data_IF_175613455429
#
_entry.id   IF_175613455429
#
_cell.length_a   1.000
_cell.length_b   1.000
_cell.length_c   1.000
_cell.angle_alpha   90.00
_cell.angle_beta   90.00
_cell.angle_gamma   90.00
#
_symmetry.space_group_name_H-M   'P 1'
#
loop_
_entity.id
_entity.type
_entity.pdbx_description
1 polymer ?
#
# COMPACT_ATOMS: atom_id res chain seq x y z
N UNK A 1 -15.45 13.45 -27.06
CA UNK A 1 -16.21 12.84 -28.51
C UNK A 1 -15.39 11.70 -28.69
N UNK A 2 -15.51 10.67 -28.83
CA UNK A 2 -15.38 9.27 -29.37
C UNK A 2 -15.46 9.56 -30.52
N UNK A 3 -14.04 8.91 -31.75
CA UNK A 3 -14.41 9.21 -32.67
C UNK A 3 -13.64 8.16 -33.73
N UNK A 4 -14.66 7.28 -33.67
CA UNK A 4 -14.25 5.79 -34.04
C UNK A 4 -14.21 5.98 -35.88
N UNK A 5 -12.61 5.72 -36.33
CA UNK A 5 -12.44 5.97 -37.60
C UNK A 5 -11.72 4.19 -38.04
N UNK A 6 -12.84 4.06 -38.86
CA UNK A 6 -12.40 2.50 -39.11
C UNK A 6 -11.27 2.61 -40.52
N UNK A 7 -10.30 2.10 -40.29
CA UNK A 7 -9.15 1.83 -40.97
C UNK A 7 -9.40 0.86 -41.33
N UNK A 8 -9.53 0.19 -42.93
CA UNK A 8 -8.93 -0.99 -43.62
C UNK A 8 -7.67 -0.78 -44.01
N UNK A 9 -6.49 -1.90 -43.43
CA UNK A 9 -5.66 -2.27 -43.86
C UNK A 9 -5.06 -3.42 -43.61
N UNK A 10 -4.58 -4.29 -44.87
CA UNK A 10 -4.23 -5.34 -45.14
C UNK A 10 -5.40 -6.74 -44.03
N UNK A 11 -6.53 -6.70 -44.10
CA UNK A 11 -7.13 -8.41 -43.70
C UNK A 11 -6.95 -8.41 -42.25
N UNK A 12 -7.55 -7.78 -41.58
CA UNK A 12 -7.54 -7.66 -40.33
C UNK A 12 -8.33 -6.72 -40.05
N UNK A 13 -9.89 -7.43 -39.88
CA UNK A 13 -10.88 -6.24 -39.52
C UNK A 13 -10.73 -5.71 -37.75
N UNK A 14 -9.86 -4.98 -37.36
CA UNK A 14 -9.71 -4.31 -35.91
C UNK A 14 -10.51 -3.13 -36.02
N UNK A 15 -11.25 -2.94 -35.43
CA UNK A 15 -12.03 -1.84 -35.28
C UNK A 15 -10.83 -0.77 -34.00
N UNK A 16 -10.22 0.43 -34.41
CA UNK A 16 -8.93 0.87 -33.42
C UNK A 16 -10.36 2.09 -32.86
N UNK A 17 -10.32 1.83 -31.47
CA UNK A 17 -11.63 2.94 -30.82
C UNK A 17 -10.41 3.94 -30.41
N UNK A 18 -10.78 5.06 -30.95
CA UNK A 18 -9.51 6.56 -30.62
C UNK A 18 -10.54 7.59 -29.98
N UNK A 19 -9.94 7.94 -28.80
CA UNK A 19 -10.26 9.24 -28.21
C UNK A 19 -10.03 10.25 -28.37
N UNK A 20 -10.63 11.42 -27.94
CA UNK A 20 -10.18 12.71 -27.73
C UNK A 20 -9.75 12.72 -26.23
N UNK A 21 -8.99 13.23 -26.30
CA UNK A 21 -8.11 13.30 -24.57
C UNK A 21 -8.92 14.79 -23.68
N UNK A 22 -8.55 14.96 -22.55
CA UNK A 22 -9.03 16.79 -22.13
C UNK A 22 -7.96 17.70 -22.93
N UNK A 23 -6.67 17.03 -23.43
CA UNK A 23 -5.87 18.09 -23.83
C UNK A 23 -6.06 18.16 -25.67
N UNK A 24 -7.60 17.61 -25.96
CA UNK A 24 -7.45 17.91 -27.68
C UNK A 24 -6.05 17.00 -28.47
N UNK A 25 -5.95 16.21 -27.86
CA UNK A 25 -5.35 15.27 -28.54
C UNK A 25 -5.49 13.30 -28.81
N UNK A 26 -5.37 12.94 -30.31
CA UNK A 26 -6.06 11.54 -30.04
C UNK A 26 -4.98 10.42 -29.49
N UNK A 27 -5.64 9.65 -28.62
CA UNK A 27 -5.50 8.61 -28.48
C UNK A 27 -6.08 7.49 -28.55
N UNK A 28 -5.43 6.12 -28.36
CA UNK A 28 -6.11 4.75 -28.62
C UNK A 28 -6.52 4.36 -27.22
N UNK A 29 -7.72 3.48 -27.27
CA UNK A 29 -8.07 2.91 -26.09
C UNK A 29 -6.82 1.73 -26.51
N UNK A 30 -6.48 1.27 -25.24
CA UNK A 30 -5.70 -0.08 -24.68
C UNK A 30 -6.49 -1.09 -24.14
N UNK A 31 -6.26 -1.73 -24.00
CA UNK A 31 -6.96 -3.25 -22.66
C UNK A 31 -6.23 -2.93 -21.74
N UNK A 32 -6.94 -3.11 -20.53
CA UNK A 32 -5.58 -2.75 -18.89
C UNK A 32 -5.93 -3.74 -18.53
N UNK A 33 -5.33 -4.47 -18.17
CA UNK A 33 -5.28 -5.60 -17.10
C UNK A 33 -6.27 -5.15 -15.61
N UNK A 34 -6.74 -5.46 -15.23
CA UNK A 34 -7.76 -5.49 -14.17
C UNK A 34 -7.37 -6.75 -13.17
N UNK A 35 -7.67 -7.00 -11.68
CA UNK A 35 -8.10 -8.04 -11.13
C UNK A 35 -8.17 -7.77 -9.55
N UNK A 36 -9.79 -8.29 -9.50
CA UNK A 36 -10.83 -7.80 -8.18
C UNK A 36 -11.44 -6.46 -8.06
N UNK A 37 -12.58 -6.85 -7.69
CA UNK A 37 -12.85 -5.60 -7.34
C UNK A 37 -13.78 -5.13 -8.53
N UNK A 38 -14.40 -5.49 -9.76
CA UNK A 38 -14.98 -5.64 -11.00
C UNK A 38 -16.90 -5.33 -10.50
N UNK A 39 -16.95 -5.79 -9.33
CA UNK A 39 -18.60 -4.96 -8.90
C UNK A 39 -18.40 -3.73 -8.07
N UNK A 40 -16.95 -3.35 -7.72
CA UNK A 40 -16.98 -2.77 -6.03
C UNK A 40 -15.94 -1.90 -6.36
N UNK A 41 -15.82 -1.01 -7.85
CA UNK A 41 -15.05 0.16 -8.00
C UNK A 41 -15.12 0.84 -7.23
N UNK A 42 -16.22 1.36 -6.39
CA UNK A 42 -16.44 2.54 -5.73
C UNK A 42 -16.21 2.02 -4.58
N UNK A 43 -15.54 0.82 -4.07
CA UNK A 43 -14.99 1.41 -3.04
C UNK A 43 -14.44 1.60 -1.89
N UNK A 44 -14.18 1.64 -1.08
CA UNK A 44 -13.60 2.80 0.24
C UNK A 44 -12.93 4.15 -0.55
N UNK A 45 -13.80 4.59 -1.23
CA UNK A 45 -13.93 6.06 -2.05
C UNK A 45 -12.71 5.99 -3.17
N UNK A 46 -13.53 4.58 -3.60
CA UNK A 46 -12.80 4.38 -5.20
C UNK A 46 -11.95 3.68 -5.47
N UNK A 47 -10.96 3.29 -3.88
CA UNK A 47 -9.92 2.50 -3.51
C UNK A 47 -9.97 1.16 -4.47
N UNK A 48 -11.21 0.83 -4.57
CA UNK A 48 -11.42 -0.82 -5.73
C UNK A 48 -11.07 -0.65 -7.17
N UNK A 49 -11.52 0.56 -7.41
CA UNK A 49 -11.05 0.91 -8.78
C UNK A 49 -8.91 0.83 -8.79
N UNK A 50 -8.48 1.51 -7.92
CA UNK A 50 -7.20 1.94 -7.66
C UNK A 50 -6.65 0.49 -7.63
N UNK A 51 -6.78 -0.62 -6.52
CA UNK A 51 -6.54 -1.69 -6.42
C UNK A 51 -6.42 -2.49 -7.57
N UNK A 52 -7.46 -2.54 -7.87
CA UNK A 52 -7.80 -3.40 -9.32
C UNK A 52 -7.00 -3.23 -10.47
N UNK A 53 -6.60 -2.32 -10.56
CA UNK A 53 -5.54 -2.07 -11.62
C UNK A 53 -4.11 -2.22 -11.14
N UNK A 54 -4.00 -1.54 -9.90
CA UNK A 54 -2.52 -1.64 -8.77
C UNK A 54 -2.15 -3.11 -9.27
N UNK A 55 -2.88 -4.25 -8.66
CA UNK A 55 -2.20 -5.72 -8.39
C UNK A 55 -1.91 -6.41 -9.74
N UNK A 56 -2.42 -6.05 -11.08
CA UNK A 56 -1.22 -6.69 -12.09
C UNK A 56 -0.50 -5.78 -12.49
N UNK A 57 -0.01 -4.62 -11.74
CA UNK A 57 1.48 -4.25 -11.97
C UNK A 57 2.34 -4.50 -10.98
N UNK A 58 2.14 -5.50 -10.12
CA UNK A 58 2.59 -6.01 -8.99
C UNK A 58 3.93 -7.30 -9.44
N UNK A 59 3.38 -7.75 -10.56
CA UNK A 59 4.04 -8.86 -10.81
C UNK A 59 5.11 -8.39 -12.01
N UNK A 60 5.22 -6.68 -12.73
CA UNK A 60 5.89 -6.26 -13.13
C UNK A 60 7.47 -5.74 -12.09
N UNK A 61 6.50 -5.30 -11.00
CA UNK A 61 7.66 -4.54 -10.19
C UNK A 61 7.97 -5.46 -9.01
N UNK A 62 7.49 -6.96 -8.78
CA UNK A 62 8.30 -7.70 -7.70
C UNK A 62 9.45 -7.69 -7.06
N UNK A 63 10.43 -7.29 -8.00
CA UNK A 63 12.19 -7.43 -8.11
C UNK A 63 12.72 -6.31 -7.47
N UNK A 64 12.53 -5.38 -8.43
CA UNK A 64 13.06 -4.33 -8.45
C UNK A 64 12.15 -2.94 -8.12
N UNK A 65 11.21 -2.89 -8.23
CA UNK A 65 9.97 -1.91 -7.96
C UNK A 65 10.18 -1.08 -9.23
N UNK A 66 9.66 0.17 -9.38
CA UNK A 66 9.11 1.19 -10.28
C UNK A 66 10.24 2.49 -10.33
N UNK A 67 10.85 2.62 -8.49
CA UNK A 67 11.43 3.56 -8.14
C UNK A 67 10.48 4.18 -7.23
N UNK A 68 11.34 4.89 -6.18
CA UNK A 68 11.00 5.96 -5.36
C UNK A 68 9.66 7.05 -6.12
N UNK A 69 8.44 6.91 -5.16
CA UNK A 69 7.67 8.45 -5.97
C UNK A 69 7.47 8.30 -7.52
N UNK A 70 7.34 6.90 -7.57
CA UNK A 70 7.10 6.82 -9.52
C UNK A 70 5.53 6.24 -9.62
N UNK A 71 4.79 6.10 -8.86
CA UNK A 71 3.71 5.47 -8.77
C UNK A 71 2.63 6.37 -10.10
N UNK A 72 2.37 7.54 -9.55
CA UNK A 72 2.22 8.13 -10.82
C UNK A 72 2.08 7.42 -12.50
N UNK A 73 3.61 7.45 -12.98
CA UNK A 73 3.93 7.25 -13.96
C UNK A 73 4.11 5.37 -14.51
N UNK A 74 3.37 4.67 -13.21
CA UNK A 74 3.27 3.49 -13.78
C UNK A 74 1.69 2.66 -13.60
N UNK A 75 1.12 3.36 -12.57
CA UNK A 75 -0.14 2.93 -12.86
C UNK A 75 -1.05 3.97 -14.33
N UNK A 76 -2.13 3.00 -14.93
CA UNK A 76 -2.34 3.42 -16.58
C UNK A 76 -3.70 4.60 -15.88
N UNK A 77 -2.35 6.10 -16.17
CA UNK A 77 -3.69 7.14 -15.84
C UNK A 77 -4.65 7.22 -17.10
N UNK A 78 -4.02 6.19 -18.12
CA UNK A 78 -4.97 6.54 -19.64
C UNK A 78 -6.09 5.35 -19.95
N UNK A 79 -6.28 4.59 -18.58
CA UNK A 79 -7.63 4.28 -18.48
C UNK A 79 -9.08 5.00 -18.29
N UNK A 80 -9.20 5.91 -19.67
CA UNK A 80 -10.00 6.96 -19.88
C UNK A 80 -11.46 6.43 -19.53
N UNK A 81 -11.73 5.39 -19.56
CA UNK A 81 -13.35 4.99 -19.68
C UNK A 81 -13.24 4.35 -18.24
N UNK A 82 -12.25 3.77 -17.81
CA UNK A 82 -12.29 3.54 -16.02
C UNK A 82 -12.42 4.95 -15.22
N UNK A 83 -11.12 5.64 -15.24
CA UNK A 83 -11.44 6.85 -14.56
C UNK A 83 -12.95 7.73 -14.51
N UNK A 84 -13.61 7.96 -15.90
CA UNK A 84 -14.73 8.08 -16.05
C UNK A 84 -16.18 7.51 -15.29
N UNK A 85 -15.81 6.26 -15.65
CA UNK A 85 -16.87 5.55 -14.57
C UNK A 85 -16.65 6.13 -13.39
N UNK A 86 -16.05 5.95 -12.50
CA UNK A 86 -15.26 6.13 -11.02
C UNK A 86 -15.42 7.55 -11.07
N UNK A 87 -15.67 8.68 -11.50
CA UNK A 87 -15.93 9.83 -11.49
C UNK A 87 -14.64 10.30 -11.40
N UNK A 88 -13.42 10.16 -12.17
CA UNK A 88 -12.25 10.76 -12.01
C UNK A 88 -11.51 10.93 -13.56
N UNK A 89 -12.67 11.38 -14.41
CA UNK A 89 -12.24 11.97 -14.94
C UNK A 89 -11.68 13.09 -15.32
N UNK A 90 -10.26 13.27 -16.18
CA UNK A 90 -9.40 14.49 -16.10
C UNK A 90 -8.63 14.59 -14.82
N UNK A 91 -8.57 13.46 -13.83
CA UNK A 91 -8.00 13.58 -13.10
C UNK A 91 -6.56 12.61 -12.98
N UNK A 92 -5.75 12.81 -12.59
CA UNK A 92 -4.28 11.42 -11.94
C UNK A 92 -4.56 10.90 -11.13
N UNK A 93 -4.39 9.20 -10.69
CA UNK A 93 -4.25 9.20 -9.72
C UNK A 93 -2.63 8.85 -9.71
N UNK A 94 -2.97 9.46 -8.41
CA UNK A 94 -0.87 9.62 -7.99
C UNK A 94 -0.52 8.87 -6.89
N UNK A 95 -0.86 7.96 -6.14
CA UNK A 95 -1.22 6.95 -5.08
C UNK A 95 -2.21 5.83 -5.10
N UNK A 96 -1.62 4.76 -4.72
CA UNK A 96 -2.64 3.58 -4.05
C UNK A 96 -2.96 3.67 -3.13
N UNK A 97 -3.00 4.74 -2.49
CA UNK A 97 -4.02 4.85 -1.19
C UNK A 97 -3.87 3.54 -0.16
N UNK A 98 -2.67 3.01 -0.16
CA UNK A 98 -2.51 1.52 0.59
C UNK A 98 -0.96 1.89 0.66
N UNK A 99 -0.56 2.00 1.82
CA UNK A 99 1.13 2.12 2.39
C UNK A 99 1.72 0.69 1.51
N UNK A 100 1.33 -0.41 1.94
CA UNK A 100 1.48 -1.37 1.62
C UNK A 100 1.83 -2.01 -0.11
N UNK A 101 0.87 -1.65 -1.12
CA UNK A 101 0.98 -1.69 -2.23
C UNK A 101 1.69 -0.84 -2.85
N UNK A 102 1.95 1.02 -2.70
CA UNK A 102 2.79 1.43 -2.53
C UNK A 102 4.33 1.29 -2.62
N UNK A 103 4.51 0.45 -1.07
CA UNK A 103 5.60 0.04 -1.02
C UNK A 103 6.28 -1.13 -1.95
N UNK A 104 5.21 -2.25 -2.54
CA UNK A 104 5.13 -3.20 -3.16
C UNK A 104 5.57 -2.89 -4.63
N UNK A 105 4.99 -1.96 -4.67
CA UNK A 105 5.03 -1.18 -6.38
C UNK A 105 6.42 -0.63 -6.72
N UNK A 106 6.92 0.80 -5.44
CA UNK A 106 7.76 1.46 -5.78
C UNK A 106 9.36 0.86 -5.51
N UNK A 107 9.08 0.30 -4.05
CA UNK A 107 10.70 -0.22 -3.57
C UNK A 107 10.79 -1.88 -4.12
N UNK A 108 9.44 -2.54 -4.50
CA UNK A 108 9.59 -3.91 -4.80
C UNK A 108 9.39 -4.64 -3.51
N UNK A 109 8.85 -5.83 -3.76
CA UNK A 109 8.17 -7.01 -2.84
C UNK A 109 9.01 -7.31 -1.64
N UNK A 110 10.92 -7.19 -2.36
CA UNK A 110 11.60 -7.39 -0.97
C UNK A 110 11.46 -6.70 0.03
N UNK A 111 11.32 -5.13 -0.58
CA UNK A 111 11.20 -4.34 0.21
C UNK A 111 9.83 -4.19 0.93
N UNK A 112 8.81 -4.49 0.54
CA UNK A 112 7.45 -5.03 0.85
C UNK A 112 7.76 -5.99 2.88
N UNK A 113 8.69 -6.80 2.12
CA UNK A 113 9.26 -8.41 2.47
C UNK A 113 9.94 -7.92 4.02
N UNK A 114 10.70 -6.82 3.75
CA UNK A 114 11.91 -6.19 4.98
C UNK A 114 10.94 -5.72 5.70
N UNK A 115 9.89 -4.78 5.26
CA UNK A 115 9.30 -4.05 6.02
C UNK A 115 8.56 -4.77 7.03
N UNK A 116 7.48 -5.80 6.83
CA UNK A 116 6.69 -6.53 6.94
C UNK A 116 7.66 -7.05 8.05
N UNK A 117 8.42 -7.72 7.92
CA UNK A 117 9.45 -8.59 8.84
C UNK A 117 10.09 -8.08 10.35
N UNK A 118 10.10 -6.37 10.03
CA UNK A 118 10.51 -5.43 11.38
C UNK A 118 8.84 -5.26 12.53
N UNK A 119 7.57 -5.45 11.67
CA UNK A 119 6.46 -5.41 12.27
C UNK A 119 6.35 -6.91 12.86
N UNK A 120 6.21 -7.80 11.78
CA UNK A 120 6.40 -8.91 12.84
C UNK A 120 7.25 -9.16 14.31
N UNK A 121 8.68 -9.24 13.60
CA UNK A 121 9.21 -9.26 14.76
C UNK A 121 9.18 -8.64 16.23
N UNK A 122 8.67 -7.28 16.32
CA UNK A 122 8.35 -6.41 17.02
C UNK A 122 6.33 -6.89 17.48
N UNK A 123 5.97 -7.17 16.81
CA UNK A 123 4.74 -7.36 17.73
C UNK A 123 5.05 -9.25 18.09
N UNK A 124 5.39 -10.10 17.48
CA UNK A 124 5.55 -11.44 18.32
C UNK A 124 6.10 -11.17 19.14
N UNK A 125 7.79 -10.33 19.31
CA UNK A 125 8.18 -10.04 20.97
C UNK A 125 7.37 -9.35 21.92
N UNK A 126 6.85 -8.51 21.69
CA UNK A 126 5.46 -8.24 22.52
C UNK A 126 4.50 -8.82 22.97
N UNK A 127 3.86 -9.59 21.90
CA UNK A 127 3.11 -10.29 22.45
C UNK A 127 3.28 -11.26 23.25
N UNK A 128 5.03 -12.24 23.13
CA UNK A 128 5.72 -12.99 23.75
C UNK A 128 5.56 -12.28 25.49
N UNK A 129 6.10 -11.16 25.33
CA UNK A 129 6.74 -10.61 26.81
C UNK A 129 5.54 -10.38 27.49
N UNK A 130 4.11 -9.86 27.04
CA UNK A 130 2.88 -9.03 27.92
C UNK A 130 2.50 -9.88 28.09
N UNK A 131 1.87 -11.35 27.27
CA UNK A 131 0.22 -11.82 27.02
C UNK A 131 -0.11 -13.06 28.14
N UNK A 132 1.46 -13.62 28.70
CA UNK A 132 1.76 -14.57 30.16
C UNK A 132 1.97 -13.78 31.25
N UNK A 133 1.71 -12.55 31.43
CA UNK A 133 1.59 -12.36 32.67
C UNK A 133 0.29 -11.50 33.79
N UNK A 134 0.45 -11.78 34.61
CA UNK A 134 -0.16 -11.59 35.97
C UNK A 134 -0.54 -10.51 36.37
N UNK A 135 0.46 -9.50 36.17
CA UNK A 135 0.77 -8.24 36.91
C UNK A 135 1.85 -7.31 35.78
N UNK A 136 1.44 -5.97 35.86
CA UNK A 136 2.11 -5.31 34.86
C UNK A 136 2.51 -3.84 35.52
N UNK A 137 3.69 -3.62 35.36
CA UNK A 137 4.34 -2.73 35.24
C UNK A 137 4.38 -1.49 34.95
N UNK A 138 4.46 0.24 35.34
CA UNK A 138 4.42 1.06 34.46
C UNK A 138 4.97 0.97 33.16
N UNK A 139 6.34 0.35 33.03
CA UNK A 139 7.22 -0.14 31.80
C UNK A 139 6.60 -1.00 31.05
N UNK A 140 5.83 -2.11 31.30
CA UNK A 140 5.24 -2.91 30.61
C UNK A 140 3.53 -2.42 29.95
N UNK A 141 2.99 -1.75 30.98
CA UNK A 141 2.25 -0.67 30.03
C UNK A 141 2.13 0.28 28.84
N UNK A 142 3.33 0.69 29.42
CA UNK A 142 4.34 1.86 27.98
C UNK A 142 4.49 1.06 27.19
N UNK A 143 5.08 -0.34 27.35
CA UNK A 143 5.23 -1.41 26.20
C UNK A 143 4.24 -1.73 25.26
N UNK A 144 3.18 -2.34 26.01
CA UNK A 144 1.64 -2.47 25.45
C UNK A 144 0.64 -1.36 24.36
N UNK A 145 1.00 0.08 24.91
CA UNK A 145 0.63 1.51 24.13
C UNK A 145 1.10 1.45 23.38
N UNK A 146 2.38 1.43 22.94
CA UNK A 146 3.12 1.41 21.85
C UNK A 146 2.81 0.28 21.21
N UNK A 147 2.74 -0.88 21.41
CA UNK A 147 2.53 -1.69 20.55
C UNK A 147 1.04 -1.89 19.95
N UNK A 148 -0.12 -1.94 20.55
CA UNK A 148 -1.22 -1.18 20.16
C UNK A 148 -1.24 -0.35 19.37
N UNK A 149 -0.15 0.72 19.38
CA UNK A 149 -0.44 1.67 18.74
C UNK A 149 0.25 1.66 17.02
N UNK A 150 1.31 0.62 17.33
CA UNK A 150 1.98 0.25 16.19
C UNK A 150 1.11 -0.65 15.46
N UNK A 151 0.27 -1.52 16.10
CA UNK A 151 -0.77 -2.36 15.16
C UNK A 151 -1.53 -1.61 14.74
N UNK A 152 -2.05 -0.46 15.20
CA UNK A 152 -3.47 0.59 14.47
C UNK A 152 -2.55 0.96 13.31
N UNK A 153 -1.60 1.51 13.27
CA UNK A 153 -0.92 2.26 12.76
C UNK A 153 -0.95 0.98 11.43
N UNK A 154 -0.25 -0.43 11.07
CA UNK A 154 -0.36 -1.14 10.56
C UNK A 154 -1.66 -1.78 9.70
N UNK A 155 -3.04 -1.21 10.72
CA UNK A 155 -4.59 -2.13 10.37
C UNK A 155 -4.74 0.11 9.56
N UNK A 156 -4.49 0.84 9.95
CA UNK A 156 -4.88 2.39 9.07
C UNK A 156 -3.89 2.00 8.07
N UNK A 157 -2.55 1.33 7.75
CA UNK A 157 -2.03 1.86 6.37
C UNK A 157 -2.41 0.72 5.66
N UNK A 158 -3.35 -0.01 5.79
CA UNK A 158 -4.17 -1.16 4.75
C UNK A 158 -4.86 0.03 3.68
N UNK A 159 -5.94 1.10 4.72
CA UNK A 159 -6.42 2.01 3.45
C UNK A 159 -5.79 3.47 3.96
N UNK A 160 -4.35 3.55 3.84
CA UNK A 160 -3.82 5.16 4.16
C UNK A 160 -2.78 4.70 3.52
N UNK A 161 -2.08 5.99 3.05
CA UNK A 161 -0.67 6.07 2.58
C UNK A 161 0.27 6.36 3.49
N UNK A 162 1.54 5.92 4.12
CA UNK A 162 2.30 6.76 4.68
C UNK A 162 2.44 8.10 4.32
N UNK A 163 2.22 9.49 5.82
CA UNK A 163 2.35 10.60 5.52
C UNK A 163 4.07 11.05 5.98
N UNK A 164 4.62 12.52 5.20
CA UNK A 164 5.63 13.10 6.13
C UNK A 164 5.53 13.41 7.51
N UNK A 165 4.05 14.18 7.70
CA UNK A 165 4.04 13.91 9.50
C UNK A 165 3.78 13.49 10.01
N UNK A 166 3.42 11.66 9.54
CA UNK A 166 2.87 10.86 10.84
C UNK A 166 4.15 9.92 11.10
N UNK A 167 4.43 9.52 9.59
CA UNK A 167 5.89 8.60 9.32
C UNK A 167 6.89 8.98 10.43
N UNK A 168 7.72 10.01 10.98
CA UNK A 168 8.64 9.89 11.52
C UNK A 168 8.52 9.67 13.11
N UNK A 169 7.54 10.28 13.51
CA UNK A 169 6.82 10.21 14.90
C UNK A 169 6.28 8.55 15.09
N UNK A 170 6.22 7.84 14.01
CA UNK A 170 6.06 6.66 14.39
C UNK A 170 7.13 5.47 14.45
N UNK A 171 8.36 6.37 13.53
CA UNK A 171 9.47 5.01 13.64
C UNK A 171 10.22 5.23 15.27
N UNK A 172 9.91 7.14 15.07
CA UNK A 172 10.45 6.52 16.86
C UNK A 172 9.82 6.03 17.93
N UNK A 173 8.40 5.85 17.72
CA UNK A 173 7.66 5.93 18.89
C UNK A 173 7.91 3.67 18.35
N UNK A 174 8.26 3.32 17.81
CA UNK A 174 8.95 1.84 17.21
C UNK A 174 10.09 1.51 18.21
N UNK A 175 10.87 2.55 17.75
CA UNK A 175 12.13 2.41 18.11
C UNK A 175 12.36 2.38 19.48
N UNK A 176 11.57 3.24 20.35
CA UNK A 176 11.13 3.63 21.99
C UNK A 176 10.60 1.95 22.38
N UNK A 177 9.35 1.56 21.39
CA UNK A 177 9.12 0.26 21.89
C UNK A 177 9.60 -0.96 22.00
N UNK A 178 10.67 -0.77 20.81
CA UNK A 178 11.74 -1.96 21.32
C UNK A 178 12.99 -2.04 22.07
N UNK A 179 13.60 -0.77 22.51
CA UNK A 179 13.48 -0.49 23.67
C UNK A 179 13.75 -0.52 24.71
N UNK A 180 12.03 -0.34 25.19
CA UNK A 180 11.52 -0.71 26.53
C UNK A 180 11.31 -2.28 26.38
N UNK A 181 10.93 -3.46 25.34
CA UNK A 181 10.94 -4.65 25.15
C UNK A 181 12.15 -4.75 25.85
N UNK A 182 12.98 -4.48 24.89
CA UNK A 182 14.34 -5.35 25.41
C UNK A 182 14.76 -4.31 26.96
N UNK A 183 14.36 -3.54 27.79
CA UNK A 183 14.75 -3.41 29.08
C UNK A 183 13.54 -4.29 30.16
N UNK A 184 12.44 -4.29 29.53
CA UNK A 184 11.39 -5.37 30.22
C UNK A 184 11.78 -6.45 30.10
N UNK A 185 12.24 -7.35 29.53
CA UNK A 185 13.00 -8.80 29.14
C UNK A 185 14.10 -8.64 30.01
N UNK A 186 14.93 -8.20 30.30
CA UNK A 186 16.41 -7.87 31.16
C UNK A 186 16.20 -8.34 32.42
N UNK A 187 14.93 -6.88 32.78
CA UNK A 187 14.01 -6.91 34.31
C UNK A 187 13.60 -8.37 34.42
N UNK A 188 12.77 -9.01 33.70
CA UNK A 188 12.42 -10.43 33.77
C UNK A 188 13.36 -11.46 33.97
N UNK A 189 14.46 -11.71 33.28
CA UNK A 189 15.71 -12.45 33.55
C UNK A 189 16.38 -12.29 34.58
N UNK A 190 16.37 -11.54 34.56
CA UNK A 190 17.78 -10.45 36.37
C UNK A 190 16.44 -11.71 37.59
N UNK A 191 15.24 -10.89 37.52
CA UNK A 191 14.26 -11.48 38.92
C UNK A 191 14.17 -13.29 38.87
N UNK A 192 14.39 -13.82 37.39
CA UNK A 192 14.29 -15.20 37.64
C UNK A 192 15.73 -15.77 37.92
N UNK A 193 16.87 -15.22 37.60
CA UNK A 193 18.10 -15.33 37.87
C UNK A 193 18.30 -15.74 39.84
N UNK A 194 17.79 -14.64 40.15
CA UNK A 194 17.97 -14.29 41.46
C UNK A 194 16.90 -14.82 42.10
N UNK A 195 16.26 -15.75 42.08
CA UNK A 195 15.26 -17.34 42.20
C UNK A 195 15.81 -18.70 42.79
#
# INVERSE_FOLDING_TARGET
AMQGEKYEEMGVNQTEYRIVTPFYKLDQLRHIDTFGFENNLHFGSRRGYIWSRTLPLLKKHIVQGSGPNTFIYTFPNDDYVGLVNVGYGGSLVTKPHNMFLQTAIQTGGISLLAFLAIFVIYLVEGFRLYFRKTEYHSSEIFGIGILLGTFGYLVTGLANDSTVCVAPVYWCLLGVGMAVNRYNRRKTQKKEADK
#
